data_IF_305960928608
#
_entry.id   IF_305960928608
#
_cell.length_a   1.000
_cell.length_b   1.000
_cell.length_c   1.000
_cell.angle_alpha   90.00
_cell.angle_beta   90.00
_cell.angle_gamma   90.00
#
_symmetry.space_group_name_H-M   'P 1'
#
loop_
_entity.id
_entity.type
_entity.pdbx_description
1 polymer ?
#
# COMPACT_ATOMS: atom_id res chain seq x y z
N UNK A 1 12.82 9.73 3.24
CA UNK A 1 13.36 8.35 3.66
C UNK A 1 12.92 7.27 3.34
N UNK A 2 13.14 6.09 3.09
CA UNK A 2 12.61 4.71 3.14
C UNK A 2 13.57 3.75 3.43
N UNK A 3 12.78 2.23 3.97
CA UNK A 3 12.85 1.28 4.56
C UNK A 3 13.18 0.25 3.89
N UNK A 4 13.65 0.20 2.73
CA UNK A 4 14.48 -1.18 2.38
C UNK A 4 14.94 -1.96 2.67
N UNK A 5 15.90 -2.10 3.98
CA UNK A 5 16.45 -2.69 4.40
C UNK A 5 15.65 -3.69 5.82
N UNK A 6 14.40 -2.89 6.85
CA UNK A 6 13.59 -2.80 7.65
C UNK A 6 13.89 -1.78 8.62
N UNK A 7 15.54 -1.31 8.26
CA UNK A 7 15.73 0.27 8.79
C UNK A 7 15.58 2.01 8.18
N UNK A 8 16.19 2.30 8.19
CA UNK A 8 15.46 4.08 7.40
C UNK A 8 16.72 4.28 7.11
N UNK A 9 16.66 4.72 5.98
CA UNK A 9 18.00 4.85 4.74
C UNK A 9 17.83 5.79 4.26
N UNK A 10 18.66 6.93 3.04
CA UNK A 10 18.27 7.31 2.21
C UNK A 10 18.34 7.00 0.84
N UNK A 11 17.24 7.37 0.17
CA UNK A 11 16.71 6.88 -0.86
C UNK A 11 17.83 6.77 -2.24
N UNK A 12 19.14 7.42 -2.15
CA UNK A 12 20.47 7.30 -2.72
C UNK A 12 21.30 6.43 -2.53
N UNK A 13 21.39 5.78 -1.17
CA UNK A 13 22.18 4.60 -0.92
C UNK A 13 21.59 3.39 -0.76
N UNK A 14 20.73 3.02 -1.46
CA UNK A 14 19.70 2.18 -1.73
C UNK A 14 20.24 1.34 -2.62
N UNK A 15 20.83 0.00 -2.54
CA UNK A 15 21.33 -0.41 -3.58
C UNK A 15 20.07 -1.65 -4.71
N UNK A 16 18.59 -1.62 -4.17
CA UNK A 16 17.57 -2.06 -4.51
C UNK A 16 16.67 -0.62 -5.75
N UNK A 17 15.89 -1.45 -6.49
CA UNK A 17 15.32 -0.31 -7.21
C UNK A 17 13.84 -0.44 -6.64
N UNK A 18 13.84 1.11 -6.06
CA UNK A 18 12.20 1.71 -5.21
C UNK A 18 11.86 2.44 -6.04
N UNK A 19 10.56 2.36 -5.31
CA UNK A 19 9.65 3.48 -6.15
C UNK A 19 8.95 4.06 -4.89
N UNK A 20 8.51 5.10 -4.63
CA UNK A 20 7.69 5.67 -3.48
C UNK A 20 6.61 6.73 -4.18
N UNK A 21 5.63 5.92 -3.56
CA UNK A 21 4.20 6.61 -3.34
C UNK A 21 3.99 7.79 -2.25
N UNK A 22 4.13 9.08 -2.48
CA UNK A 22 4.02 9.94 -1.17
C UNK A 22 2.27 10.36 -1.02
N UNK A 23 2.34 10.84 0.42
CA UNK A 23 1.02 11.21 1.17
C UNK A 23 0.21 11.84 -0.16
N UNK A 24 1.23 13.17 -0.46
CA UNK A 24 0.42 14.09 -1.48
C UNK A 24 -0.07 13.27 -2.92
N UNK A 25 0.80 12.38 -3.67
CA UNK A 25 0.18 11.23 -4.46
C UNK A 25 -1.07 11.06 -4.31
N UNK A 26 -0.86 10.15 -2.88
CA UNK A 26 -2.47 9.42 -2.66
C UNK A 26 -3.29 10.36 -2.11
N UNK A 27 -3.16 11.24 -1.43
CA UNK A 27 -4.42 12.29 -1.49
C UNK A 27 -5.05 13.07 -2.73
N UNK A 28 -4.24 13.01 -3.50
CA UNK A 28 -4.74 14.07 -4.57
C UNK A 28 -5.34 12.64 -5.85
N UNK A 29 -5.41 11.65 -5.50
CA UNK A 29 -5.70 10.46 -6.39
C UNK A 29 -7.18 10.57 -6.57
N UNK A 30 -8.05 10.62 -7.21
CA UNK A 30 -9.59 9.80 -7.54
C UNK A 30 -9.67 8.84 -7.26
N UNK A 31 -8.55 7.81 -7.47
CA UNK A 31 -8.95 6.53 -6.80
C UNK A 31 -9.43 6.12 -4.96
N UNK A 32 -10.34 5.66 -5.01
CA UNK A 32 -10.45 5.12 -3.30
C UNK A 32 -9.38 3.99 -3.08
N UNK A 33 -9.53 3.18 -3.53
CA UNK A 33 -8.65 1.98 -3.42
C UNK A 33 -7.00 2.18 -3.65
N UNK A 34 -6.34 1.50 -2.34
CA UNK A 34 -4.41 1.33 -3.03
C UNK A 34 -4.36 1.10 -4.38
N UNK A 35 -4.62 -0.21 -4.66
CA UNK A 35 -4.62 -1.30 -5.42
C UNK A 35 -4.76 -0.67 -6.67
N UNK A 36 -5.63 0.58 -6.79
CA UNK A 36 -5.68 1.10 -7.81
C UNK A 36 -4.44 2.65 -8.12
N UNK A 37 -4.89 3.16 -6.90
CA UNK A 37 -3.19 3.72 -6.95
C UNK A 37 -2.31 3.52 -7.35
N UNK A 38 -2.12 2.19 -7.31
CA UNK A 38 -0.35 1.61 -7.24
C UNK A 38 -0.35 1.81 -8.68
N UNK A 39 -1.29 0.72 -9.45
CA UNK A 39 -1.09 0.73 -10.93
C UNK A 39 -1.63 2.11 -11.76
N UNK A 40 -1.91 3.29 -10.85
CA UNK A 40 -2.08 3.84 -11.99
C UNK A 40 -0.76 5.00 -12.00
N UNK A 41 0.14 4.74 -10.64
CA UNK A 41 1.31 5.34 -10.63
C UNK A 41 2.34 4.94 -10.63
N UNK A 42 2.47 3.74 -10.87
CA UNK A 42 3.64 2.97 -11.62
C UNK A 42 3.71 1.52 -12.56
N UNK A 43 4.53 1.83 -13.32
CA UNK A 43 4.75 0.87 -14.52
C UNK A 43 5.59 -0.37 -13.99
N UNK A 44 5.74 -0.92 -12.87
CA UNK A 44 6.29 -2.58 -12.30
C UNK A 44 4.75 -3.07 -11.48
N UNK A 45 4.00 -1.95 -11.40
CA UNK A 45 3.12 -2.75 -10.71
C UNK A 45 1.75 -3.28 -11.21
N UNK A 46 0.78 -4.54 -11.60
CA UNK A 46 -0.02 -4.32 -12.24
C UNK A 46 -0.92 -5.27 -11.35
N UNK A 47 -2.71 -4.97 -11.54
CA UNK A 47 -3.65 -5.76 -10.97
C UNK A 47 -3.92 -7.18 -11.74
N UNK A 48 -4.70 -7.72 -11.60
CA UNK A 48 -4.89 -8.92 -11.23
C UNK A 48 -6.46 -9.09 -10.31
N UNK A 49 -7.20 -8.22 -10.94
CA UNK A 49 -8.75 -8.70 -10.27
C UNK A 49 -9.90 -9.27 -10.89
N UNK A 50 -10.42 -10.19 -10.22
CA UNK A 50 -11.77 -11.23 -10.87
C UNK A 50 -13.17 -10.49 -10.83
N UNK A 51 -13.17 -9.13 -10.91
CA UNK A 51 -14.14 -8.40 -11.43
C UNK A 51 -14.19 -6.97 -11.01
N UNK A 52 -15.35 -6.27 -10.46
CA UNK A 52 -15.36 -4.82 -10.46
C UNK A 52 -14.73 -4.48 -8.60
N UNK A 53 -14.79 -3.36 -8.19
CA UNK A 53 -14.22 -2.37 -7.58
C UNK A 53 -14.82 -3.27 -6.09
N UNK A 54 -13.95 -3.90 -4.91
CA UNK A 54 -13.87 -4.73 -4.17
C UNK A 54 -14.38 -6.20 -4.41
N UNK A 55 -13.75 -6.50 -5.48
CA UNK A 55 -13.55 -8.18 -6.02
C UNK A 55 -12.14 -8.35 -5.41
N UNK A 56 -12.23 -9.58 -4.94
CA UNK A 56 -10.48 -10.24 -5.08
C UNK A 56 -9.20 -9.48 -5.64
N UNK A 57 -8.75 -8.55 -5.64
CA UNK A 57 -7.53 -8.15 -6.36
C UNK A 57 -6.49 -8.10 -5.71
N UNK A 58 -5.10 -9.56 -6.45
CA UNK A 58 -3.97 -9.40 -6.27
C UNK A 58 -3.11 -8.79 -7.04
N UNK A 59 -2.33 -8.68 -6.38
CA UNK A 59 -1.30 -7.16 -6.92
C UNK A 59 0.13 -8.43 -7.42
N UNK A 60 0.51 -7.49 -8.77
CA UNK A 60 2.31 -8.63 -8.97
C UNK A 60 3.17 -7.10 -9.70
N UNK A 61 4.10 -7.76 -9.24
CA UNK A 61 5.49 -6.71 -9.23
C UNK A 61 5.55 -7.18 -10.76
N UNK A 62 6.21 -6.41 -11.33
CA UNK A 62 6.78 -6.85 -12.76
C UNK A 62 6.56 -7.88 -13.52
N UNK A 63 5.11 -8.36 -13.61
CA UNK A 63 4.41 -9.39 -14.12
C UNK A 63 4.77 -11.26 -13.38
N UNK A 64 5.40 -10.75 -12.11
CA UNK A 64 5.36 -12.45 -11.13
C UNK A 64 4.44 -12.65 -10.97
N UNK A 65 3.95 -14.26 -10.58
CA UNK A 65 2.58 -14.16 -10.19
C UNK A 65 2.65 -13.21 -8.53
N UNK A 66 1.12 -13.19 -8.18
CA UNK A 66 0.71 -12.50 -6.99
C UNK A 66 1.79 -13.29 -5.64
N UNK A 67 1.52 -14.58 -5.59
CA UNK A 67 2.24 -15.00 -4.32
C UNK A 67 3.94 -14.67 -4.36
N UNK A 68 4.33 -13.89 -5.32
CA UNK A 68 5.93 -13.62 -5.00
C UNK A 68 5.73 -12.22 -4.87
N UNK A 69 4.80 -11.42 -4.65
CA UNK A 69 4.75 -9.99 -4.22
C UNK A 69 4.15 -10.11 -2.65
N UNK A 70 5.05 -9.48 -2.03
CA UNK A 70 4.77 -9.93 -0.25
C UNK A 70 4.82 -8.58 -0.16
N UNK A 71 3.20 -8.15 0.49
CA UNK A 71 2.60 -6.70 0.85
C UNK A 71 3.41 -7.10 2.78
N UNK A 72 3.54 -5.65 3.17
CA UNK A 72 3.76 -5.75 4.64
C UNK A 72 2.89 -4.48 4.80
N UNK A 73 2.10 -4.57 5.86
CA UNK A 73 1.42 -3.12 6.46
C UNK A 73 2.08 -2.72 7.82
N UNK A 74 2.82 -1.54 7.81
CA UNK A 74 3.54 -1.33 8.82
C UNK A 74 4.72 -2.22 9.62
N UNK A 75 5.22 -2.61 8.68
CA UNK A 75 6.44 -3.86 9.06
C UNK A 75 5.49 -5.60 9.34
N UNK A 76 4.31 -5.31 9.67
CA UNK A 76 3.57 -6.72 9.59
C UNK A 76 3.31 -7.38 7.96
N UNK A 77 4.30 -8.14 7.77
CA UNK A 77 3.76 -9.45 6.85
C UNK A 77 2.01 -10.05 6.25
N UNK A 78 1.40 -9.45 5.44
CA UNK A 78 0.24 -10.03 5.00
C UNK A 78 -0.12 -11.06 4.50
N UNK A 79 -0.65 -12.14 4.67
CA UNK A 79 -1.39 -13.08 4.35
C UNK A 79 -1.97 -13.78 4.69
N UNK A 80 -2.77 -14.52 3.17
CA UNK A 80 -3.86 -15.17 3.53
C UNK A 80 -3.99 -16.89 3.99
N UNK A 81 -3.97 -17.22 4.55
CA UNK A 81 -3.91 -18.89 4.81
C UNK A 81 -5.21 -19.51 4.23
N UNK A 82 -6.32 -19.08 4.26
CA UNK A 82 -7.22 -19.46 3.46
C UNK A 82 -7.37 -19.66 2.02
N UNK A 83 -6.09 -19.26 1.29
CA UNK A 83 -5.76 -19.38 -0.03
C UNK A 83 -4.52 -20.50 0.11
N UNK A 84 -5.05 -21.02 -1.60
CA UNK A 84 -3.78 -22.21 -1.49
C UNK A 84 -2.18 -21.52 -1.32
N UNK A 85 -1.94 -20.40 -1.63
CA UNK A 85 -0.74 -19.78 -2.11
C UNK A 85 -0.38 -18.64 -0.81
N UNK A 86 -1.05 -18.65 0.20
CA UNK A 86 -0.85 -17.43 1.27
C UNK A 86 -1.25 -16.03 0.31
N UNK A 87 -1.28 -15.97 -0.58
CA UNK A 87 -1.61 -14.62 -1.49
C UNK A 87 -2.22 -13.84 -0.71
N UNK A 88 -1.56 -12.56 -0.15
CA UNK A 88 -3.10 -11.39 0.16
C UNK A 88 -3.84 -10.74 -0.95
N UNK A 89 -5.36 -10.68 -0.83
CA UNK A 89 -5.88 -9.46 -1.59
C UNK A 89 -5.68 -8.21 -0.87
N UNK A 90 -5.37 -7.42 -1.83
CA UNK A 90 -6.04 -6.15 -1.25
C UNK A 90 -7.03 -5.13 -1.77
N UNK A 91 -7.83 -5.41 -1.91
CA UNK A 91 -9.57 -4.81 -2.11
C UNK A 91 -9.90 -4.19 -1.07
N UNK A 92 -9.57 -4.41 -0.18
CA UNK A 92 -10.44 -3.61 1.07
C UNK A 92 -9.29 -2.71 1.31
N UNK A 93 -8.11 -2.25 1.34
CA UNK A 93 -6.72 -1.12 1.63
C UNK A 93 -7.57 0.33 0.83
N UNK A 94 -8.00 1.14 1.81
CA UNK A 94 -8.44 2.35 1.50
C UNK A 94 -7.42 3.49 1.61
N UNK A 95 -7.58 4.42 0.67
CA UNK A 95 -6.19 5.32 0.90
C UNK A 95 -6.06 6.28 2.02
N UNK A 96 -7.48 6.32 2.82
CA UNK A 96 -7.72 7.48 3.65
C UNK A 96 -6.94 7.22 4.74
N UNK A 97 -5.64 6.09 5.29
CA UNK A 97 -5.33 5.70 6.12
C UNK A 97 -3.84 5.59 5.59
N UNK A 98 -3.62 5.52 4.76
CA UNK A 98 -2.32 5.14 4.29
C UNK A 98 -1.42 6.66 3.88
N UNK A 99 -0.50 6.44 4.88
CA UNK A 99 0.77 7.65 4.57
C UNK A 99 1.77 7.68 3.70
N UNK A 100 2.57 6.81 3.40
CA UNK A 100 3.11 6.15 2.14
C UNK A 100 3.21 4.91 1.78
N UNK A 101 3.67 4.77 1.01
CA UNK A 101 3.58 3.07 -0.17
C UNK A 101 5.45 3.28 -0.76
N UNK A 102 6.05 2.34 -0.31
CA UNK A 102 7.50 1.95 -0.98
C UNK A 102 7.31 0.55 -1.33
N UNK A 103 7.53 0.67 -2.71
CA UNK A 103 7.80 -0.47 -3.90
C UNK A 103 9.38 -0.92 -3.83
N UNK A 104 9.57 -1.89 -3.36
CA UNK A 104 10.87 -2.58 -3.73
C UNK A 104 10.41 -3.65 -5.07
N UNK A 105 11.52 -3.47 -5.69
CA UNK A 105 11.60 -3.94 -7.17
C UNK A 105 12.97 -4.82 -6.81
N UNK A 106 12.30 -6.49 -7.72
CA UNK A 106 13.17 -7.40 -7.74
C UNK A 106 13.53 -8.39 -6.29
N UNK A 107 14.29 -9.63 -6.39
CA UNK A 107 14.22 -9.94 -5.17
C UNK A 107 14.82 -9.51 -3.84
N UNK A 108 13.61 -9.97 -3.13
CA UNK A 108 13.83 -9.60 -1.67
C UNK A 108 13.90 -10.71 -0.76
N UNK A 109 14.05 -11.82 -1.37
CA UNK A 109 13.71 -13.02 -0.24
C UNK A 109 14.87 -13.08 0.96
N UNK A 110 16.15 -12.30 1.16
CA UNK A 110 17.26 -12.47 1.96
C UNK A 110 16.16 -11.70 3.06
N UNK A 111 15.51 -10.88 2.82
CA UNK A 111 15.14 -10.05 4.21
C UNK A 111 13.60 -9.89 4.47
N UNK A 112 12.84 -10.64 3.77
CA UNK A 112 11.40 -10.54 3.31
C UNK A 112 10.97 -11.60 3.30
N UNK A 113 11.44 -12.98 2.79
CA UNK A 113 11.41 -14.20 2.69
C UNK A 113 11.01 -15.03 1.36
N UNK A 114 11.36 -16.38 1.39
CA UNK A 114 10.89 -16.58 -0.29
C UNK A 114 10.00 -16.35 -0.74
N UNK A 115 8.62 -15.69 -0.37
CA UNK A 115 8.15 -15.21 -1.66
C UNK A 115 8.61 -13.72 -2.07
N UNK A 116 9.24 -13.19 -1.27
CA UNK A 116 9.45 -11.78 -2.28
C UNK A 116 10.58 -12.11 -3.45
N UNK A 117 10.30 -12.78 -4.24
CA UNK A 117 11.03 -12.83 -5.71
C UNK A 117 10.62 -11.92 -6.81
N UNK A 118 9.43 -11.36 -6.72
CA UNK A 118 8.70 -10.25 -7.83
C UNK A 118 9.45 -8.82 -7.25
N UNK A 119 9.03 -8.73 -5.56
CA UNK A 119 9.32 -7.73 -4.87
C UNK A 119 8.57 -7.88 -3.75
N UNK A 120 8.35 -6.38 -3.18
CA UNK A 120 7.92 -5.83 -1.76
C UNK A 120 6.98 -4.38 -1.80
N UNK A 121 6.26 -4.84 -1.26
CA UNK A 121 5.04 -3.67 -1.11
C UNK A 121 5.17 -2.99 0.43
N UNK A 122 5.75 -2.16 0.86
CA UNK A 122 5.56 -1.78 2.50
C UNK A 122 4.95 -0.60 2.36
N UNK A 123 3.47 -0.56 2.95
CA UNK A 123 2.39 0.11 3.09
C UNK A 123 2.62 0.63 4.86
N UNK A 124 2.66 2.39 4.37
CA UNK A 124 2.76 2.73 6.13
C UNK A 124 1.62 3.62 6.16
N UNK A 125 0.74 3.35 7.48
CA UNK A 125 -0.18 4.03 7.90
C UNK A 125 0.13 5.11 8.53
N UNK A 126 -0.94 6.07 8.36
CA UNK A 126 -0.78 7.40 8.94
C UNK A 126 -0.87 7.82 10.33
N UNK A 127 0.06 8.06 11.41
CA UNK A 127 0.11 8.19 12.40
C UNK A 127 -0.63 9.29 13.11
N UNK A 128 -0.93 9.03 14.65
CA UNK A 128 -1.83 10.16 15.05
C UNK A 128 -0.78 11.51 15.28
N UNK A 129 -1.24 12.95 15.13
CA UNK A 129 -0.66 13.80 15.19
C UNK A 129 -0.85 14.58 16.74
N UNK A 130 0.27 15.27 17.23
CA UNK A 130 0.02 15.91 18.56
C UNK A 130 -1.33 16.85 18.53
N UNK A 131 -2.19 16.48 19.81
CA UNK A 131 -3.45 17.12 19.96
C UNK A 131 -4.56 16.33 19.13
N UNK A 132 -5.68 17.16 18.84
CA UNK A 132 -6.91 16.09 18.58
C UNK A 132 -7.18 16.85 16.88
N UNK A 133 -7.41 15.96 15.95
CA UNK A 133 -7.82 16.34 14.49
C UNK A 133 -8.85 15.77 13.70
N UNK A 134 -9.52 16.20 13.50
CA UNK A 134 -10.67 15.97 12.80
C UNK A 134 -10.81 16.01 11.33
N UNK A 135 -11.48 15.56 10.26
CA UNK A 135 -11.44 15.75 8.82
C UNK A 135 -12.43 15.04 8.21
N UNK A 136 -12.89 15.78 7.43
CA UNK A 136 -14.15 14.97 6.62
C UNK A 136 -13.93 15.36 5.27
N UNK A 137 -13.92 14.34 4.59
CA UNK A 137 -14.21 14.57 3.40
C UNK A 137 -15.43 13.72 2.30
N UNK A 138 -15.82 15.02 1.56
CA UNK A 138 -17.39 14.53 0.96
C UNK A 138 -16.53 14.69 -0.79
N UNK A 139 -16.92 13.66 -0.95
CA UNK A 139 -16.93 13.20 -2.50
C UNK A 139 -18.24 12.43 -3.71
N UNK A 140 -18.26 13.34 -4.81
CA UNK A 140 -19.22 12.60 -5.68
C UNK A 140 -18.94 12.60 -7.10
N UNK A 141 -19.44 11.77 -7.46
CA UNK A 141 -18.55 11.05 -9.05
C UNK A 141 -19.77 10.88 -9.92
N UNK A 142 -19.47 10.15 -10.93
CA UNK A 142 -20.66 9.88 -12.18
C UNK A 142 -21.05 8.45 -11.36
N UNK A 143 -22.37 8.20 -12.30
CA UNK A 143 -23.15 6.99 -12.08
C UNK A 143 -23.65 7.12 -10.47
N UNK A 144 -24.01 8.41 -9.75
CA UNK A 144 -24.38 8.84 -8.76
C UNK A 144 -23.66 8.69 -7.44
N UNK A 145 -22.49 8.53 -7.63
CA UNK A 145 -21.85 7.51 -6.86
C UNK A 145 -21.15 8.59 -5.73
N UNK A 146 -21.49 8.25 -4.31
CA UNK A 146 -21.35 9.38 -3.30
C UNK A 146 -20.64 9.22 -2.00
N UNK A 147 -20.11 9.61 -1.52
CA UNK A 147 -18.95 9.09 -0.06
C UNK A 147 -18.99 9.95 0.82
N UNK A 148 -18.74 9.62 1.91
CA UNK A 148 -18.58 10.42 2.89
C UNK A 148 -17.53 9.87 4.22
N UNK A 149 -16.22 10.56 4.21
CA UNK A 149 -15.19 10.13 4.90
C UNK A 149 -15.32 10.84 6.47
N UNK A 150 -14.82 10.32 7.42
CA UNK A 150 -14.57 10.90 8.82
C UNK A 150 -13.44 10.18 9.16
N UNK A 151 -12.31 11.05 9.70
CA UNK A 151 -11.60 10.88 10.67
C UNK A 151 -11.31 11.75 11.69
N UNK A 152 -10.67 10.99 13.04
CA UNK A 152 -9.88 11.20 14.08
C UNK A 152 -8.74 10.87 14.25
N UNK A 153 -7.94 11.61 14.52
CA UNK A 153 -6.59 11.49 14.61
C UNK A 153 -6.47 12.29 15.76
N UNK A 154 -5.54 11.86 17.46
CA UNK A 154 -4.88 12.65 18.06
C UNK A 154 -3.53 11.74 18.49
N UNK A 155 -2.37 12.61 18.88
CA UNK A 155 -1.58 11.52 19.75
C UNK A 155 -1.64 12.15 20.83
N UNK A 156 -1.15 11.96 22.63
CA UNK A 156 -0.85 12.63 23.82
C UNK A 156 0.98 12.05 24.07
N UNK A 157 1.53 13.26 24.57
CA UNK A 157 2.81 12.87 24.62
C UNK A 157 3.15 12.20 25.90
N UNK A 158 2.45 11.13 26.10
CA UNK A 158 2.35 10.48 27.77
C UNK A 158 2.52 9.10 27.25
N UNK A 159 3.12 8.23 26.11
CA UNK A 159 3.29 6.96 25.93
C UNK A 159 4.47 7.24 25.24
#
# INVERSE_FOLDING_TARGET
MISPGKSIQSYNTVGSSVSVIDRNTIESSQDSFLADILNNNTTSVNLFQMGGQGTNTGIQIRGFEKRYSTIYIDGIKMNDPSTSDNSFYAQDIMKHSIDRVEILKGSQSSLYGANAIGGTINIFTKKGREGKHSNIEVSAGNNNTKSIFYSLDGADDKI
#
